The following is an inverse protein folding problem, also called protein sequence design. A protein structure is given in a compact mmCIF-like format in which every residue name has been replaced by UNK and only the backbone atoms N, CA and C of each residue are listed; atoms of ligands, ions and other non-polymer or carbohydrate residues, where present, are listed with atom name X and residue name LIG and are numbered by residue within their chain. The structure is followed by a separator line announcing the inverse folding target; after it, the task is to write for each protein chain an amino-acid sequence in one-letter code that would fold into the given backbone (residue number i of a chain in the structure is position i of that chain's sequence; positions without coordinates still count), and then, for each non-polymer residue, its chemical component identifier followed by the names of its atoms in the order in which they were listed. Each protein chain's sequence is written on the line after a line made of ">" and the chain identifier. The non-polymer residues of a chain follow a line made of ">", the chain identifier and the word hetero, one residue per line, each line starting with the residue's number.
data_IF_021597593874
#
_entry.id   IF_021597593874
#
_cell.length_a   1.000
_cell.length_b   1.000
_cell.length_c   1.000
_cell.angle_alpha   90.00
_cell.angle_beta   90.00
_cell.angle_gamma   90.00
#
_symmetry.space_group_name_H-M   'P 1'
#
loop_
_entity.id
_entity.type
_entity.pdbx_description
1 polymer ?
#
# COMPACT_ATOMS: atom_id res chain seq x y z
N UNK A 1 19.79 14.94 -37.39
CA UNK A 1 19.57 16.04 -36.14
C UNK A 1 18.80 15.23 -35.11
N UNK A 2 18.75 13.37 -35.39
CA UNK A 2 18.09 12.79 -34.47
C UNK A 2 19.19 11.61 -33.96
N UNK A 3 20.32 12.19 -33.52
CA UNK A 3 21.39 10.98 -32.64
C UNK A 3 22.14 11.75 -31.68
N UNK A 4 21.51 12.81 -30.59
CA UNK A 4 22.31 13.55 -29.82
C UNK A 4 21.70 13.43 -28.46
N UNK A 5 20.24 13.81 -28.62
CA UNK A 5 19.48 13.72 -26.64
C UNK A 5 19.54 12.47 -26.27
N UNK A 6 19.53 11.03 -26.73
CA UNK A 6 19.58 10.26 -26.06
C UNK A 6 20.60 9.70 -25.08
N UNK A 7 22.00 10.31 -24.77
CA UNK A 7 22.81 9.81 -23.77
C UNK A 7 22.54 10.53 -22.47
N UNK A 8 21.20 11.92 -22.89
CA UNK A 8 21.04 12.34 -21.37
C UNK A 8 20.32 12.22 -20.42
N UNK A 9 19.36 11.43 -21.39
CA UNK A 9 18.23 11.12 -20.27
C UNK A 9 18.60 9.85 -19.56
N UNK A 10 19.48 8.79 -20.33
CA UNK A 10 20.49 7.78 -19.25
C UNK A 10 21.39 8.74 -18.19
N UNK A 11 21.96 9.50 -18.38
CA UNK A 11 22.36 10.32 -17.35
C UNK A 11 21.91 10.95 -16.53
N UNK A 12 20.90 11.20 -16.67
CA UNK A 12 19.30 12.26 -15.95
C UNK A 12 19.26 11.22 -14.86
N UNK A 13 18.18 9.41 -15.39
CA UNK A 13 18.25 8.74 -14.86
C UNK A 13 19.14 8.26 -13.81
N UNK A 14 20.22 8.35 -13.74
CA UNK A 14 21.45 7.39 -13.76
C UNK A 14 21.76 8.65 -12.38
N UNK A 15 21.38 10.03 -12.53
CA UNK A 15 21.65 11.13 -11.53
C UNK A 15 20.25 11.03 -10.50
N UNK A 16 19.21 10.32 -11.12
CA UNK A 16 18.31 10.32 -10.25
C UNK A 16 18.32 9.13 -9.03
N UNK A 17 19.21 8.03 -9.51
CA UNK A 17 19.03 6.41 -8.33
C UNK A 17 20.91 6.83 -8.68
N UNK A 18 21.11 7.46 -7.67
CA UNK A 18 22.44 6.82 -7.24
C UNK A 18 22.78 5.42 -6.99
N UNK A 19 23.90 4.78 -7.28
CA UNK A 19 24.25 3.63 -7.31
C UNK A 19 24.65 3.21 -5.73
N UNK A 20 24.26 1.83 -5.80
CA UNK A 20 24.06 1.44 -3.97
C UNK A 20 25.60 1.54 -3.23
N UNK A 21 26.61 1.66 -4.04
CA UNK A 21 27.54 1.82 -3.11
C UNK A 21 27.78 3.23 -2.90
N UNK A 22 27.45 4.43 -3.62
CA UNK A 22 27.31 5.82 -2.94
C UNK A 22 26.36 5.77 -2.01
N UNK A 23 25.46 5.80 -2.27
CA UNK A 23 24.32 5.45 -1.12
C UNK A 23 24.83 4.36 0.60
N UNK A 24 25.08 3.41 0.07
CA UNK A 24 26.03 2.72 1.43
C UNK A 24 26.84 3.63 1.62
N UNK A 25 28.33 4.06 1.36
CA UNK A 25 29.09 5.40 1.68
C UNK A 25 28.37 5.85 2.69
N UNK A 26 27.45 6.77 1.74
CA UNK A 26 26.51 7.93 2.22
C UNK A 26 25.84 7.54 3.48
N UNK A 27 24.70 6.26 4.13
CA UNK A 27 24.83 5.96 4.81
C UNK A 27 25.63 5.14 6.09
N UNK A 28 27.03 5.13 5.84
CA UNK A 28 27.73 4.58 6.82
C UNK A 28 27.57 2.31 6.77
N UNK A 29 27.14 2.04 5.79
CA UNK A 29 26.72 0.71 5.72
C UNK A 29 27.53 0.23 4.81
N UNK A 30 27.35 -1.13 4.81
CA UNK A 30 28.45 -2.03 3.49
C UNK A 30 27.16 -2.29 2.69
N UNK A 31 27.53 -2.85 1.40
CA UNK A 31 26.49 -2.80 0.34
C UNK A 31 26.06 -4.06 0.53
N UNK A 32 26.75 -5.19 1.62
CA UNK A 32 26.18 -6.20 1.87
C UNK A 32 24.60 -6.33 2.89
N UNK A 33 25.34 -5.19 3.45
CA UNK A 33 24.20 -4.91 4.45
C UNK A 33 22.97 -4.58 3.99
N UNK A 34 22.88 -3.63 2.70
CA UNK A 34 21.46 -3.16 2.37
C UNK A 34 21.19 -4.25 1.22
N UNK A 35 21.88 -4.90 0.68
CA UNK A 35 21.16 -5.87 -0.15
C UNK A 35 20.33 -6.82 1.05
N UNK A 36 20.87 -7.26 2.49
CA UNK A 36 19.46 -8.27 3.34
C UNK A 36 18.77 -7.41 3.82
N UNK A 37 19.15 -6.04 3.84
CA UNK A 37 17.70 -5.42 4.00
C UNK A 37 17.06 -5.09 3.11
N UNK A 38 17.18 -5.12 2.12
CA UNK A 38 15.96 -5.10 0.88
C UNK A 38 15.84 -6.24 0.44
N UNK A 39 16.16 -7.48 0.77
CA UNK A 39 15.76 -8.99 0.88
C UNK A 39 14.66 -9.21 2.08
N UNK A 40 15.08 -8.49 3.07
CA UNK A 40 14.05 -8.43 4.45
C UNK A 40 12.69 -7.77 4.32
N UNK A 41 13.20 -6.67 4.15
CA UNK A 41 12.41 -5.19 3.92
C UNK A 41 11.81 -5.00 2.97
N UNK A 42 12.42 -5.23 1.51
CA UNK A 42 11.52 -4.73 0.17
C UNK A 42 10.48 -5.82 -0.42
N UNK A 43 10.47 -7.05 0.07
CA UNK A 43 9.21 -7.21 0.56
C UNK A 43 7.81 -7.09 0.96
N UNK A 44 7.70 -6.39 2.12
CA UNK A 44 7.11 -6.02 3.31
C UNK A 44 5.42 -5.38 2.80
N UNK A 45 5.61 -4.28 1.82
CA UNK A 45 4.90 -3.84 1.26
C UNK A 45 3.83 -4.77 0.09
N UNK A 46 3.85 -5.89 -0.25
CA UNK A 46 3.40 -6.89 -0.98
C UNK A 46 1.95 -7.42 0.08
N UNK A 47 2.52 -8.15 0.71
CA UNK A 47 2.15 -8.95 1.62
C UNK A 47 1.30 -8.03 2.84
N UNK A 48 1.66 -6.74 3.38
CA UNK A 48 1.09 -5.47 3.72
C UNK A 48 -0.24 -4.96 3.15
N UNK A 49 -0.05 -4.74 1.96
CA UNK A 49 -0.98 -4.65 0.84
C UNK A 49 -2.13 -5.06 0.91
N UNK A 50 -1.73 -6.75 0.47
CA UNK A 50 -2.47 -7.94 0.45
C UNK A 50 -3.82 -7.62 1.87
N UNK A 51 -2.67 -8.24 3.33
CA UNK A 51 -3.67 -7.74 4.54
C UNK A 51 -4.40 -6.60 4.41
N UNK A 52 -3.95 -5.34 4.28
CA UNK A 52 -4.85 -3.96 4.17
C UNK A 52 -6.26 -4.33 3.30
N UNK A 53 -6.16 -4.82 1.71
CA UNK A 53 -7.05 -4.93 1.20
C UNK A 53 -8.28 -6.10 1.59
N UNK A 54 -7.76 -7.31 2.52
CA UNK A 54 -8.61 -8.12 2.98
C UNK A 54 -9.44 -7.50 3.95
N UNK A 55 -8.65 -6.76 4.96
CA UNK A 55 -9.38 -6.12 6.15
C UNK A 55 -10.39 -5.14 5.53
N UNK A 56 -9.95 -4.43 4.34
CA UNK A 56 -10.91 -3.36 3.98
C UNK A 56 -12.11 -3.72 3.11
N UNK A 57 -11.79 -5.36 2.27
CA UNK A 57 -13.11 -6.13 2.23
C UNK A 57 -14.17 -6.78 3.35
N UNK A 58 -13.21 -7.35 4.10
CA UNK A 58 -13.99 -7.48 5.29
C UNK A 58 -14.85 -6.96 6.59
N UNK A 59 -14.30 -5.14 6.49
CA UNK A 59 -15.09 -3.96 6.97
C UNK A 59 -15.99 -3.58 6.29
N UNK A 60 -16.31 -3.40 4.53
CA UNK A 60 -17.18 -3.12 3.77
C UNK A 60 -17.99 -4.02 3.40
N UNK A 61 -18.22 -5.73 4.19
CA UNK A 61 -18.95 -6.70 4.25
C UNK A 61 -19.58 -6.25 5.59
N UNK A 62 -19.10 -6.18 6.75
CA UNK A 62 -19.48 -5.92 8.23
C UNK A 62 -20.58 -4.94 7.80
N UNK A 63 -20.11 -3.60 7.20
CA UNK A 63 -20.78 -2.19 7.31
C UNK A 63 -22.44 -2.40 6.40
N UNK A 64 -22.38 -3.60 5.52
CA UNK A 64 -23.40 -3.81 5.02
C UNK A 64 -24.36 -4.54 5.50
N UNK A 65 -23.73 -5.62 6.12
CA UNK A 65 -24.41 -6.65 7.23
C UNK A 65 -25.06 -5.67 8.53
N UNK A 66 -24.42 -4.65 9.05
CA UNK A 66 -24.79 -3.50 10.10
C UNK A 66 -25.69 -2.98 9.82
N UNK A 67 -25.66 -2.21 8.94
CA UNK A 67 -26.65 -1.66 8.27
C UNK A 67 -28.00 -2.04 7.62
N UNK A 68 -27.98 -3.55 6.90
CA UNK A 68 -29.15 -3.99 7.10
C UNK A 68 -30.08 -4.71 7.94
N UNK A 69 -29.25 -4.62 9.23
CA UNK A 69 -29.67 -5.69 10.95
C UNK A 69 -30.01 -3.86 10.95
N UNK A 70 -29.73 -2.83 11.08
CA UNK A 70 -30.07 -1.56 11.41
C UNK A 70 -31.40 -1.49 10.94
N UNK A 71 -31.62 -1.69 9.52
CA UNK A 71 -32.85 -1.33 8.59
C UNK A 71 -34.16 -2.13 9.79
N UNK A 72 -33.70 -3.39 9.45
CA UNK A 72 -34.51 -4.72 10.06
C UNK A 72 -35.10 -4.40 11.55
N UNK A 73 -34.64 -4.14 12.36
CA UNK A 73 -34.14 -3.66 14.09
C UNK A 73 -35.31 -2.09 13.94
N UNK A 74 -35.29 -1.75 13.06
CA UNK A 74 -36.19 -0.26 13.27
C UNK A 74 -37.08 -0.55 12.43
N UNK A 75 -37.67 -1.66 11.42
CA UNK A 75 -38.83 -1.96 11.15
C UNK A 75 -39.68 -3.00 12.13
N UNK A 76 -38.89 -3.52 12.30
CA UNK A 76 -39.49 -4.20 14.17
C UNK A 76 -40.09 -3.64 14.78
N UNK A 77 -39.14 -2.36 15.61
CA UNK A 77 -39.71 -1.41 16.42
C UNK A 77 -40.64 -0.58 16.47
N UNK A 78 -40.86 -0.13 15.10
CA UNK A 78 -41.93 1.00 14.67
C UNK A 78 -43.44 -0.06 14.24
N UNK A 79 -42.93 -1.52 13.84
CA UNK A 79 -44.16 -2.38 13.57
C UNK A 79 -45.06 -2.71 14.88
N UNK A 80 -43.48 -2.68 15.97
CA UNK A 80 -44.02 -3.26 17.54
C UNK A 80 -44.82 -1.83 18.10
N UNK A 81 -44.11 -0.72 17.57
CA UNK A 81 -44.96 0.28 18.38
C UNK A 81 -46.08 0.72 18.04
N UNK A 82 -46.74 -0.65 17.37
CA UNK A 82 -47.95 -0.19 16.41
C UNK A 82 -49.02 0.77 17.09
N UNK A 83 -49.28 1.79 16.58
CA UNK A 83 -50.36 2.68 16.80
C UNK A 83 -51.62 1.92 17.83
N UNK A 84 -51.99 3.03 19.15
CA UNK A 84 -53.04 3.41 20.06
C UNK A 84 -53.77 4.12 19.57
#
# INVERSE_FOLDING_TARGET
>A
MICATLPMVIVDFFLLFPPVREVSKGLGISEHTYYRWRREYGGMNTTQAKKLKELEKENQHLKRAVANLTVDNLILKEAAKGNF
#
